data_IF_255215527455
#
_entry.id   IF_255215527455
#
_cell.length_a   1.000
_cell.length_b   1.000
_cell.length_c   1.000
_cell.angle_alpha   90.00
_cell.angle_beta   90.00
_cell.angle_gamma   90.00
#
_symmetry.space_group_name_H-M   'P 1'
#
loop_
_entity.id
_entity.type
_entity.pdbx_description
1 polymer ?
#
# COMPACT_ATOMS: atom_id res chain seq x y z
N UNK A 1 28.52 -3.53 -40.09
CA UNK A 1 27.26 -2.20 -39.60
C UNK A 1 26.65 -1.82 -38.76
N UNK A 2 26.67 -2.27 -37.31
CA UNK A 2 25.66 -2.85 -36.46
C UNK A 2 25.78 -1.55 -35.41
N UNK A 3 26.93 -0.51 -35.73
CA UNK A 3 27.16 -0.02 -34.46
C UNK A 3 26.72 1.65 -34.46
N UNK A 4 26.14 1.88 -35.74
CA UNK A 4 25.76 3.60 -36.10
C UNK A 4 24.39 3.48 -35.39
N UNK A 5 23.61 2.70 -35.74
CA UNK A 5 21.61 2.92 -35.18
C UNK A 5 21.89 2.91 -33.92
N UNK A 6 22.31 2.16 -32.69
CA UNK A 6 22.54 2.27 -31.58
C UNK A 6 23.06 4.04 -31.17
N UNK A 7 24.09 4.32 -31.26
CA UNK A 7 24.52 5.79 -31.10
C UNK A 7 23.78 6.91 -31.41
N UNK A 8 23.20 6.68 -32.73
CA UNK A 8 21.71 7.84 -33.25
C UNK A 8 20.19 7.95 -31.85
N UNK A 9 20.60 6.70 -31.66
CA UNK A 9 19.32 6.48 -31.19
C UNK A 9 18.95 6.57 -29.63
N UNK A 10 20.87 6.99 -28.92
CA UNK A 10 20.77 7.05 -27.78
C UNK A 10 21.46 9.05 -28.10
N UNK A 11 21.53 9.25 -28.67
CA UNK A 11 21.70 11.06 -29.04
C UNK A 11 20.29 11.65 -29.39
N UNK A 12 19.24 11.01 -29.87
CA UNK A 12 18.17 11.16 -30.69
C UNK A 12 17.38 11.36 -28.63
N UNK A 13 17.57 10.46 -27.91
CA UNK A 13 17.00 10.37 -26.65
C UNK A 13 16.92 11.57 -25.78
N UNK A 14 18.46 12.35 -26.18
CA UNK A 14 18.76 13.42 -25.18
C UNK A 14 18.51 14.60 -25.89
N UNK A 15 17.55 15.33 -27.23
CA UNK A 15 17.43 15.93 -27.66
C UNK A 15 16.01 16.46 -28.35
N UNK A 16 14.83 15.77 -27.80
CA UNK A 16 13.55 16.08 -27.99
C UNK A 16 12.49 16.06 -26.81
N UNK A 17 12.92 14.91 -25.39
CA UNK A 17 12.16 15.45 -24.17
C UNK A 17 12.67 14.34 -23.37
N UNK A 18 12.76 15.06 -22.14
CA UNK A 18 13.17 14.47 -20.52
C UNK A 18 12.44 13.63 -20.04
N UNK A 19 12.76 12.51 -19.54
CA UNK A 19 11.80 11.42 -18.28
C UNK A 19 13.40 11.49 -17.51
N UNK A 20 12.83 12.50 -16.24
CA UNK A 20 14.17 12.56 -15.46
C UNK A 20 14.17 11.40 -14.75
N UNK A 21 13.01 10.75 -14.13
CA UNK A 21 12.87 10.03 -12.98
C UNK A 21 11.75 8.80 -13.54
N UNK A 22 12.20 7.79 -12.74
CA UNK A 22 11.27 7.12 -13.42
C UNK A 22 10.45 6.28 -12.80
N UNK A 23 10.07 7.11 -11.95
CA UNK A 23 8.44 7.52 -11.34
C UNK A 23 7.52 8.72 -11.39
N UNK A 24 8.28 9.39 -12.71
CA UNK A 24 7.71 10.19 -13.32
C UNK A 24 6.42 10.20 -14.17
N UNK A 25 5.70 10.96 -14.08
CA UNK A 25 4.24 10.18 -15.05
C UNK A 25 4.32 11.19 -16.55
N UNK A 26 5.14 11.99 -16.06
CA UNK A 26 5.37 12.83 -17.32
C UNK A 26 6.67 13.25 -17.66
N UNK A 27 7.19 13.10 -19.07
CA UNK A 27 8.75 14.05 -19.63
C UNK A 27 8.14 15.39 -20.31
N UNK A 28 9.37 16.12 -20.37
CA UNK A 28 9.23 17.35 -20.28
C UNK A 28 10.19 17.38 -21.89
N UNK A 29 9.58 18.09 -23.36
CA UNK A 29 9.48 18.39 -24.20
C UNK A 29 10.98 19.41 -24.11
N UNK A 30 11.82 19.20 -24.39
CA UNK A 30 12.90 20.22 -24.79
C UNK A 30 12.73 21.27 -26.56
N UNK A 31 11.96 21.07 -27.16
CA UNK A 31 12.03 21.59 -28.35
C UNK A 31 9.99 21.35 -28.64
N UNK A 32 9.95 22.28 -29.32
CA UNK A 32 8.03 21.63 -29.88
C UNK A 32 7.97 20.79 -30.73
N UNK A 33 7.00 20.10 -29.92
CA UNK A 33 7.05 18.24 -30.84
C UNK A 33 5.12 18.52 -31.25
N UNK A 34 4.77 17.77 -32.17
CA UNK A 34 4.16 17.76 -33.13
C UNK A 34 3.26 16.60 -32.67
N UNK A 35 1.91 16.86 -33.21
CA UNK A 35 0.77 15.72 -33.26
C UNK A 35 1.52 14.28 -33.31
N UNK A 36 0.96 13.28 -33.54
CA UNK A 36 1.74 11.83 -33.88
C UNK A 36 3.07 11.60 -34.13
N UNK A 37 4.14 12.72 -33.62
CA UNK A 37 5.35 12.01 -33.72
C UNK A 37 5.71 11.32 -32.22
N UNK A 38 6.13 10.08 -32.59
CA UNK A 38 7.07 9.12 -31.66
C UNK A 38 7.97 9.49 -30.88
N UNK A 39 8.28 9.69 -29.80
CA UNK A 39 9.47 10.37 -28.83
C UNK A 39 9.68 9.06 -27.97
N UNK A 40 11.23 8.83 -28.22
CA UNK A 40 11.94 7.66 -27.07
C UNK A 40 12.24 8.53 -26.31
N UNK A 41 11.82 8.61 -24.71
CA UNK A 41 12.02 8.74 -23.48
C UNK A 41 12.47 7.64 -22.53
N UNK A 42 13.52 8.07 -21.88
CA UNK A 42 14.20 7.10 -20.92
C UNK A 42 14.63 7.39 -19.63
N UNK A 43 14.33 6.55 -18.28
CA UNK A 43 14.51 6.94 -16.73
C UNK A 43 14.77 5.88 -15.98
N UNK A 44 15.85 6.24 -15.42
CA UNK A 44 16.58 5.12 -15.02
C UNK A 44 16.44 3.35 -15.33
N UNK A 45 16.91 3.03 -16.42
CA UNK A 45 17.17 1.43 -17.10
C UNK A 45 16.01 1.21 -18.01
N UNK A 46 14.89 2.26 -17.80
CA UNK A 46 13.62 2.42 -18.25
C UNK A 46 13.65 3.12 -20.17
N UNK A 47 13.05 2.33 -20.90
CA UNK A 47 12.79 3.11 -22.26
C UNK A 47 11.21 2.88 -22.66
N UNK A 48 10.58 3.91 -23.26
CA UNK A 48 9.41 3.55 -23.84
C UNK A 48 9.51 4.92 -25.38
N UNK A 49 8.69 4.60 -26.12
CA UNK A 49 8.17 5.29 -27.25
C UNK A 49 6.86 5.80 -27.14
N UNK A 50 6.57 6.80 -27.08
CA UNK A 50 5.15 7.42 -26.82
C UNK A 50 4.89 8.02 -28.14
N UNK A 51 3.89 8.01 -28.45
CA UNK A 51 3.23 8.47 -29.69
C UNK A 51 2.22 9.71 -28.70
N UNK A 52 2.35 10.85 -29.68
CA UNK A 52 2.23 12.27 -28.98
C UNK A 52 0.65 12.35 -29.85
N UNK A 53 -0.29 12.92 -28.48
CA UNK A 53 -1.85 12.95 -29.54
C UNK A 53 -2.04 14.17 -29.61
N UNK A 54 -0.95 15.26 -29.51
CA UNK A 54 -1.27 17.04 -29.65
C UNK A 54 0.20 17.42 -30.03
N UNK A 55 -0.18 18.65 -30.60
CA UNK A 55 1.33 19.38 -29.96
C UNK A 55 1.81 19.49 -28.70
N UNK A 56 2.72 19.50 -28.35
CA UNK A 56 3.61 19.54 -26.97
C UNK A 56 4.21 20.91 -27.21
N UNK A 57 3.88 21.95 -27.00
CA UNK A 57 5.22 23.33 -27.18
C UNK A 57 6.48 23.27 -25.89
N UNK A 58 7.66 23.24 -26.73
CA UNK A 58 8.94 23.57 -25.74
C UNK A 58 8.80 23.93 -24.29
N UNK A 59 9.33 22.92 -23.39
CA UNK A 59 9.10 23.17 -21.94
C UNK A 59 7.87 22.56 -21.56
N UNK A 60 6.89 22.59 -21.95
CA UNK A 60 5.56 21.68 -21.61
C UNK A 60 5.85 20.06 -21.58
N UNK A 61 4.83 19.44 -20.52
CA UNK A 61 5.00 17.98 -20.37
C UNK A 61 3.88 17.42 -21.21
N UNK A 62 4.00 16.21 -21.12
CA UNK A 62 3.50 15.32 -21.71
C UNK A 62 3.34 14.12 -21.27
N UNK A 63 2.23 13.25 -20.95
CA UNK A 63 2.08 12.30 -20.07
C UNK A 63 2.98 10.87 -20.43
N UNK A 64 3.67 9.95 -19.84
CA UNK A 64 3.77 9.07 -20.23
C UNK A 64 3.61 7.77 -20.45
N UNK A 65 2.09 7.96 -19.59
CA UNK A 65 0.74 6.79 -19.34
C UNK A 65 -0.32 7.22 -19.53
N UNK A 66 -1.52 6.33 -19.68
CA UNK A 66 -2.62 7.34 -19.33
C UNK A 66 -3.05 7.13 -17.60
N UNK A 67 -3.47 8.37 -17.44
CA UNK A 67 -3.69 8.68 -16.03
C UNK A 67 -5.17 8.90 -16.28
N UNK A 68 -5.24 8.55 -14.93
CA UNK A 68 -7.08 9.05 -14.49
C UNK A 68 -7.42 10.56 -13.78
N UNK A 69 -8.39 11.22 -14.15
CA UNK A 69 -8.91 12.20 -12.93
C UNK A 69 -8.57 12.04 -11.80
N UNK A 70 -7.95 12.65 -11.08
CA UNK A 70 -8.19 12.92 -9.51
C UNK A 70 -6.69 12.47 -8.73
N UNK A 71 -6.36 12.02 -10.20
CA UNK A 71 -4.41 11.29 -9.73
C UNK A 71 -3.49 12.59 -9.43
N UNK A 72 -2.91 12.62 -8.07
CA UNK A 72 -1.45 13.19 -8.06
C UNK A 72 -0.34 12.39 -9.06
N UNK A 73 -0.03 13.41 -9.67
CA UNK A 73 1.03 13.49 -11.05
C UNK A 73 2.80 13.88 -10.28
N UNK A 74 3.84 13.05 -10.90
CA UNK A 74 5.15 13.02 -10.31
C UNK A 74 5.74 13.89 -11.54
N UNK A 75 6.84 14.64 -11.49
CA UNK A 75 7.71 14.72 -11.85
C UNK A 75 8.85 15.28 -11.36
N UNK A 76 10.18 15.01 -11.50
CA UNK A 76 11.61 14.73 -10.84
C UNK A 76 11.12 14.39 -9.48
N UNK A 77 10.23 12.83 -9.73
CA UNK A 77 10.52 12.29 -8.15
C UNK A 77 9.01 12.30 -7.27
N UNK A 78 8.86 14.46 -7.63
CA UNK A 78 8.38 14.68 -6.45
C UNK A 78 6.85 14.94 -7.08
N UNK A 79 5.51 15.01 -6.16
CA UNK A 79 4.28 15.58 -6.48
C UNK A 79 4.07 17.23 -7.12
N UNK A 80 3.83 17.65 -8.67
CA UNK A 80 3.53 19.00 -8.78
C UNK A 80 2.13 19.00 -9.10
N UNK A 81 1.23 18.46 -8.87
CA UNK A 81 -0.11 18.76 -9.13
C UNK A 81 -1.22 17.60 -9.15
N UNK A 82 -2.31 17.69 -9.27
CA UNK A 82 -3.72 16.73 -9.29
C UNK A 82 -4.28 16.99 -10.85
N UNK A 83 -4.27 15.89 -11.30
CA UNK A 83 -5.48 15.83 -12.74
C UNK A 83 -6.72 16.09 -12.31
N UNK A 84 -7.25 17.03 -13.45
CA UNK A 84 -8.50 17.32 -13.19
C UNK A 84 -9.50 16.86 -14.35
N UNK A 85 -8.90 15.99 -14.75
CA UNK A 85 -9.37 14.97 -16.03
C UNK A 85 -8.82 13.74 -16.24
N UNK A 86 -9.00 12.86 -17.12
CA UNK A 86 -8.22 11.80 -17.47
C UNK A 86 -7.23 12.52 -18.66
N UNK A 87 -6.06 11.76 -18.61
CA UNK A 87 -5.02 12.50 -19.57
C UNK A 87 -4.29 10.71 -20.36
N UNK A 88 -4.88 11.05 -21.09
CA UNK A 88 -3.91 9.82 -22.45
C UNK A 88 -2.56 9.55 -22.68
N UNK A 89 -2.15 8.59 -22.65
CA UNK A 89 -0.23 8.65 -22.84
C UNK A 89 -0.35 9.38 -23.95
N UNK A 90 0.61 10.14 -23.77
CA UNK A 90 1.33 10.99 -25.13
C UNK A 90 0.50 12.48 -25.19
N UNK A 91 -0.63 12.71 -24.22
CA UNK A 91 -1.30 14.22 -24.14
C UNK A 91 -0.23 15.19 -23.58
N UNK A 92 -0.80 16.60 -23.89
CA UNK A 92 -0.43 17.44 -23.33
C UNK A 92 -0.82 17.42 -22.03
N UNK A 93 0.25 17.37 -20.60
CA UNK A 93 -0.11 18.01 -19.13
C UNK A 93 -0.37 19.32 -19.08
N UNK A 94 -0.70 20.19 -18.57
CA UNK A 94 -0.25 21.33 -18.57
C UNK A 94 -1.86 22.39 -17.76
N UNK A 95 -1.72 23.67 -17.47
CA UNK A 95 -2.87 24.20 -16.54
C UNK A 95 -4.39 23.69 -16.87
N UNK A 96 -4.61 23.25 -17.72
CA UNK A 96 -5.80 23.20 -18.67
C UNK A 96 -6.50 21.82 -17.68
N UNK A 97 -5.53 20.96 -17.48
CA UNK A 97 -5.90 19.48 -17.10
C UNK A 97 -4.91 19.04 -15.73
N UNK A 98 -4.03 20.18 -15.16
CA UNK A 98 -3.38 19.86 -14.45
C UNK A 98 -3.76 20.77 -13.00
N UNK A 99 -4.06 20.37 -12.09
CA UNK A 99 -4.17 21.95 -10.50
C UNK A 99 -3.21 21.23 -10.02
N UNK A 100 -2.32 22.56 -10.01
CA UNK A 100 -0.66 22.50 -9.64
C UNK A 100 -0.93 22.56 -8.25
N UNK A 101 -0.14 21.78 -7.13
CA UNK A 101 -0.21 21.73 -5.86
C UNK A 101 0.93 22.77 -6.01
N UNK A 102 0.62 24.24 -6.34
CA UNK A 102 1.04 25.14 -5.95
C UNK A 102 1.25 24.69 -4.44
N UNK A 103 2.70 25.08 -3.93
CA UNK A 103 2.70 25.31 -2.43
C UNK A 103 1.49 26.23 -1.86
N UNK A 104 0.86 25.92 -1.55
CA UNK A 104 0.00 26.67 -0.67
C UNK A 104 0.94 26.85 0.50
N UNK A 105 0.98 28.10 0.97
CA UNK A 105 1.97 28.44 1.86
C UNK A 105 1.88 28.03 2.85
N UNK A 106 3.30 26.88 4.07
CA UNK A 106 2.89 26.06 4.86
C UNK A 106 2.24 27.15 5.94
N UNK A 107 1.42 28.23 5.42
CA UNK A 107 1.00 29.04 6.54
C UNK A 107 -0.51 29.01 6.63
N UNK A 108 -1.56 28.01 5.48
CA UNK A 108 -2.75 28.04 5.73
C UNK A 108 -2.68 26.48 5.46
N UNK A 109 -2.77 26.04 6.64
CA UNK A 109 -3.46 24.52 6.44
C UNK A 109 -2.58 23.73 8.07
N UNK A 110 -1.58 24.55 8.85
CA UNK A 110 -0.42 23.96 9.41
C UNK A 110 -1.22 23.90 10.75
N UNK A 111 -2.70 23.85 11.07
CA UNK A 111 -3.14 23.53 12.08
C UNK A 111 -2.83 21.80 12.54
N UNK A 112 -2.65 20.76 11.93
CA UNK A 112 -1.68 19.44 12.45
C UNK A 112 -0.52 20.22 12.94
N UNK A 113 0.55 21.03 13.26
CA UNK A 113 1.73 21.27 13.90
C UNK A 113 0.87 21.40 15.31
N UNK A 114 -0.13 21.66 15.29
CA UNK A 114 -0.57 22.05 17.08
C UNK A 114 -1.36 20.61 17.64
N UNK A 115 -1.16 19.62 16.83
CA UNK A 115 -1.67 18.14 17.33
C UNK A 115 -0.72 17.28 17.49
N UNK A 116 0.53 17.52 17.26
CA UNK A 116 1.38 16.84 17.66
C UNK A 116 1.83 16.68 19.26
N UNK A 117 2.01 15.34 18.90
CA UNK A 117 2.17 14.38 20.61
C UNK A 117 3.39 13.93 20.68
N UNK A 118 3.90 13.83 21.41
CA UNK A 118 5.28 13.26 21.78
C UNK A 118 4.34 11.64 21.66
N UNK A 119 5.80 11.00 21.77
CA UNK A 119 5.73 9.11 21.68
C UNK A 119 5.17 9.19 22.50
N UNK A 120 3.83 8.43 23.01
CA UNK A 120 3.55 7.63 24.39
C UNK A 120 4.11 6.59 25.28
N UNK A 121 4.06 6.06 26.02
CA UNK A 121 5.25 5.27 26.87
C UNK A 121 4.91 3.72 25.83
N UNK A 122 6.09 3.30 25.26
CA UNK A 122 5.58 2.17 24.58
C UNK A 122 6.16 0.45 25.00
N UNK A 123 6.47 -0.16 24.24
CA UNK A 123 7.21 -1.68 24.87
C UNK A 123 7.40 -2.28 23.59
N UNK A 124 9.14 -2.89 23.39
CA UNK A 124 9.41 -3.38 22.14
C UNK A 124 9.04 -4.48 22.35
N UNK A 125 8.42 -5.56 21.11
CA UNK A 125 7.37 -6.40 21.09
C UNK A 125 8.52 -7.65 20.57
N UNK A 126 8.91 -8.79 20.72
CA UNK A 126 9.78 -9.54 20.28
C UNK A 126 11.06 -9.16 20.43
N UNK A 127 12.06 -9.66 19.48
CA UNK A 127 13.79 -9.78 19.49
C UNK A 127 14.08 -9.34 17.81
N UNK A 128 12.28 -9.90 16.43
CA UNK A 128 13.54 -9.95 15.67
C UNK A 128 13.01 -8.34 15.05
N UNK A 129 14.00 -8.36 13.73
CA UNK A 129 14.04 -7.66 13.22
C UNK A 129 13.69 -7.57 11.73
N UNK A 130 12.47 -6.28 11.34
CA UNK A 130 11.96 -6.91 9.55
C UNK A 130 12.47 -6.34 8.82
N UNK A 131 12.68 -6.28 7.48
CA UNK A 131 12.86 -5.15 6.52
C UNK A 131 12.03 -4.23 6.12
N UNK A 132 10.36 -5.18 5.68
CA UNK A 132 9.67 -4.52 5.95
C UNK A 132 8.55 -5.27 6.98
N UNK A 133 8.65 -5.30 8.14
CA UNK A 133 7.50 -5.10 8.84
C UNK A 133 5.69 -4.65 8.95
N UNK A 134 4.84 -5.69 8.30
CA UNK A 134 3.70 -5.34 8.35
C UNK A 134 2.35 -5.99 8.90
N UNK A 135 1.29 -5.79 8.69
CA UNK A 135 0.47 -6.90 8.66
C UNK A 135 0.05 -7.41 10.24
N UNK A 136 0.00 -6.16 11.35
CA UNK A 136 -0.23 -7.00 12.99
C UNK A 136 -1.20 -7.21 12.78
N UNK A 137 -1.30 -7.92 13.62
CA UNK A 137 -2.61 -8.52 13.48
C UNK A 137 -2.70 -9.30 15.44
N UNK A 138 -3.84 -9.28 15.63
CA UNK A 138 -3.88 -9.54 17.37
C UNK A 138 -4.90 -10.69 17.14
N UNK A 139 -4.65 -12.06 17.37
CA UNK A 139 -6.12 -13.01 17.94
C UNK A 139 -5.90 -12.76 19.41
N UNK A 140 -7.37 -12.46 19.63
CA UNK A 140 -7.84 -12.60 21.35
C UNK A 140 -8.42 -14.03 21.65
N UNK A 141 -8.75 -15.13 20.40
CA UNK A 141 -9.27 -16.04 20.91
C UNK A 141 -8.26 -17.33 21.44
N UNK A 142 -6.77 -16.59 20.77
CA UNK A 142 -5.71 -17.52 20.72
C UNK A 142 -4.50 -16.70 21.99
N UNK A 143 -4.88 -15.18 22.02
CA UNK A 143 -3.95 -14.50 22.94
C UNK A 143 -2.86 -14.65 22.05
N UNK A 144 -2.84 -14.48 20.95
CA UNK A 144 -1.67 -14.60 19.26
C UNK A 144 -1.65 -13.54 18.83
N UNK A 145 -0.17 -12.33 18.78
CA UNK A 145 0.57 -11.45 17.80
C UNK A 145 0.82 -12.59 16.82
N UNK A 146 0.34 -11.88 15.35
CA UNK A 146 0.98 -12.24 14.04
C UNK A 146 1.93 -11.06 13.75
N UNK A 147 2.15 -11.08 12.61
CA UNK A 147 2.89 -9.98 11.31
C UNK A 147 3.46 -10.64 10.78
N UNK A 148 4.32 -9.49 9.88
CA UNK A 148 5.29 -10.49 8.77
C UNK A 148 6.54 -9.10 8.40
N UNK A 149 7.40 -9.87 7.79
CA UNK A 149 8.39 -9.17 6.85
C UNK A 149 7.97 -9.52 5.85
N UNK A 150 7.88 -8.43 5.06
CA UNK A 150 6.89 -8.57 3.38
C UNK A 150 8.07 -9.09 2.54
N UNK A 151 9.68 -8.84 2.54
CA UNK A 151 10.25 -9.27 1.58
C UNK A 151 11.78 -8.93 1.77
N UNK A 152 12.78 -9.66 1.08
CA UNK A 152 13.85 -9.91 1.22
C UNK A 152 14.26 -10.94 2.34
N UNK A 153 13.90 -11.10 3.27
CA UNK A 153 13.92 -12.61 4.05
C UNK A 153 12.24 -12.30 4.35
N UNK A 154 11.44 -13.01 3.83
CA UNK A 154 9.76 -12.87 3.88
C UNK A 154 9.69 -13.77 5.04
N UNK A 155 9.28 -13.53 6.15
CA UNK A 155 8.89 -14.23 6.87
C UNK A 155 6.95 -14.04 7.85
N UNK A 156 6.66 -15.05 7.99
CA UNK A 156 5.55 -15.27 9.28
C UNK A 156 6.07 -15.34 10.49
N UNK A 157 5.49 -14.30 11.42
CA UNK A 157 6.07 -14.41 13.13
C UNK A 157 4.70 -14.61 13.83
N UNK A 158 4.79 -15.20 14.94
CA UNK A 158 3.98 -14.83 16.19
C UNK A 158 4.84 -14.95 17.28
N UNK A 159 4.03 -14.55 18.14
CA UNK A 159 4.43 -14.96 19.76
C UNK A 159 2.87 -14.68 20.35
N UNK A 160 3.13 -15.25 21.26
CA UNK A 160 1.82 -15.87 22.44
C UNK A 160 1.88 -14.83 24.03
N UNK A 161 0.77 -14.11 24.14
CA UNK A 161 0.33 -13.29 24.64
C UNK A 161 1.60 -13.17 26.12
N UNK A 162 2.28 -14.59 26.57
CA UNK A 162 3.19 -14.50 27.79
C UNK A 162 4.28 -15.56 27.31
N UNK A 163 4.58 -15.80 25.97
CA UNK A 163 5.71 -16.05 25.60
C UNK A 163 6.93 -14.86 25.85
N UNK A 164 8.29 -15.40 25.57
CA UNK A 164 9.50 -14.52 25.82
C UNK A 164 10.20 -14.53 23.97
N UNK A 165 9.90 -15.40 23.35
CA UNK A 165 10.16 -15.73 22.12
C UNK A 165 9.17 -16.31 20.54
N UNK A 166 9.34 -15.35 19.43
CA UNK A 166 8.48 -15.84 18.71
C UNK A 166 9.30 -17.06 18.02
N UNK A 167 7.41 -17.79 17.58
CA UNK A 167 8.06 -18.54 16.58
C UNK A 167 7.94 -17.77 15.39
N UNK A 168 8.83 -18.60 13.93
CA UNK A 168 9.35 -17.64 12.65
C UNK A 168 8.93 -18.79 11.76
N UNK A 169 8.12 -18.69 10.94
CA UNK A 169 8.42 -19.26 9.46
C UNK A 169 8.47 -18.21 8.27
N UNK A 170 9.95 -19.18 7.60
CA UNK A 170 10.68 -18.28 6.54
C UNK A 170 9.44 -18.85 5.44
N UNK A 171 9.19 -17.46 4.37
CA UNK A 171 8.62 -17.40 3.40
C UNK A 171 9.06 -17.55 1.96
N UNK A 172 8.96 -18.51 1.27
CA UNK A 172 9.26 -18.96 -0.09
C UNK A 172 9.44 -17.21 -1.17
N UNK A 173 8.46 -16.60 -1.09
CA UNK A 173 8.23 -15.45 -1.48
C UNK A 173 7.52 -14.57 -0.54
N UNK A 174 7.25 -13.48 -0.93
CA UNK A 174 6.72 -12.10 -0.75
C UNK A 174 5.57 -12.42 -0.18
N UNK A 175 5.08 -11.14 1.20
CA UNK A 175 3.72 -12.59 1.62
C UNK A 175 3.69 -11.02 1.88
N UNK A 176 2.27 -10.29 1.55
CA UNK A 176 1.95 -9.36 1.49
C UNK A 176 0.91 -8.87 2.84
N UNK A 177 0.35 -9.80 3.31
CA UNK A 177 -0.43 -9.80 4.40
C UNK A 177 -0.96 -11.04 4.79
N UNK A 178 -1.48 -11.24 6.32
CA UNK A 178 -2.17 -12.46 6.64
C UNK A 178 -3.55 -11.73 7.52
N UNK A 179 -4.28 -12.60 7.60
CA UNK A 179 -5.63 -12.55 8.34
C UNK A 179 -6.35 -13.69 9.18
N UNK A 180 -7.07 -13.65 10.20
CA UNK A 180 -7.44 -14.70 10.57
C UNK A 180 -8.20 -15.41 10.16
N UNK A 181 -8.35 -16.60 9.88
CA UNK A 181 -8.88 -17.31 9.27
C UNK A 181 -10.01 -18.55 10.00
N UNK A 182 -11.04 -19.21 10.16
CA UNK A 182 -11.65 -20.22 10.32
C UNK A 182 -10.24 -21.21 10.67
N UNK A 183 -10.94 -22.28 11.99
CA UNK A 183 -9.77 -23.55 12.59
C UNK A 183 -8.84 -23.50 13.08
N UNK A 184 -8.33 -21.94 13.37
CA UNK A 184 -7.16 -21.63 13.81
C UNK A 184 -5.55 -21.00 12.60
N UNK A 185 -6.72 -21.36 11.53
CA UNK A 185 -5.63 -20.79 9.94
C UNK A 185 -5.80 -19.64 10.32
N UNK A 186 -4.26 -18.68 9.10
CA UNK A 186 -4.51 -17.77 8.75
C UNK A 186 -4.77 -17.90 6.79
N UNK A 187 -5.14 -17.06 6.42
CA UNK A 187 -5.17 -16.43 4.88
C UNK A 187 -4.48 -15.62 4.82
N UNK A 188 -3.12 -15.65 4.05
CA UNK A 188 -2.37 -15.25 3.49
C UNK A 188 -2.00 -14.54 2.17
N UNK A 189 -2.14 -13.13 2.07
CA UNK A 189 -1.84 -13.04 0.74
C UNK A 189 -0.48 -13.24 0.15
N UNK A 190 0.14 -13.75 -0.89
CA UNK A 190 1.51 -13.94 -1.50
C UNK A 190 1.54 -13.56 -2.69
N UNK A 191 2.97 -13.05 -3.45
CA UNK A 191 3.47 -12.99 -4.70
C UNK A 191 2.54 -13.72 -5.85
N UNK A 192 2.43 -15.23 -5.16
CA UNK A 192 1.41 -16.18 -5.82
C UNK A 192 0.54 -15.96 -5.79
N UNK A 193 -0.76 -15.37 -5.16
CA UNK A 193 -2.11 -15.53 -4.82
C UNK A 193 -2.51 -15.32 -3.70
N UNK A 194 -3.45 -16.07 -3.44
CA UNK A 194 -4.04 -16.32 -1.68
C UNK A 194 -3.89 -17.77 -1.48
N UNK A 195 -3.46 -18.24 -0.12
CA UNK A 195 -2.86 -19.13 0.16
C UNK A 195 -3.45 -19.44 1.92
N UNK A 196 -3.95 -20.41 2.29
CA UNK A 196 -4.38 -20.81 3.46
C UNK A 196 -2.91 -21.46 4.45
N UNK A 197 -2.52 -20.58 5.62
CA UNK A 197 -1.47 -21.07 6.07
C UNK A 197 -1.73 -21.37 7.61
N UNK A 198 -1.05 -23.13 7.96
CA UNK A 198 -1.44 -23.35 8.96
C UNK A 198 -0.20 -23.10 10.06
N UNK A 199 -0.15 -22.37 11.02
CA UNK A 199 0.64 -21.89 12.43
C UNK A 199 1.05 -23.03 12.73
N UNK A 200 0.15 -24.29 12.90
CA UNK A 200 0.22 -25.46 13.24
C UNK A 200 1.98 -25.92 13.24
N UNK A 201 2.00 -26.27 11.45
CA UNK A 201 3.44 -26.87 10.90
C UNK A 201 4.17 -25.78 9.92
N UNK A 202 3.31 -24.75 9.31
CA UNK A 202 3.90 -23.77 8.75
C UNK A 202 3.44 -23.94 7.36
N UNK A 203 2.85 -24.85 6.98
CA UNK A 203 2.32 -25.35 5.48
C UNK A 203 0.99 -24.10 4.87
N UNK A 204 1.61 -24.47 3.64
CA UNK A 204 0.69 -23.57 2.88
C UNK A 204 -0.17 -23.90 1.97
N UNK A 205 -1.54 -24.48 1.53
CA UNK A 205 -2.58 -24.70 0.27
C UNK A 205 -2.99 -23.58 -0.18
N UNK A 206 -2.58 -23.76 -1.29
CA UNK A 206 -3.07 -22.63 -2.16
C UNK A 206 -4.51 -22.35 -2.45
N UNK A 207 -5.08 -21.14 -2.90
CA UNK A 207 -6.62 -20.97 -3.23
C UNK A 207 -6.38 -21.09 -4.61
N UNK A 208 -6.06 -20.07 -5.03
CA UNK A 208 -5.80 -19.29 -6.43
C UNK A 208 -4.98 -17.62 -6.89
N UNK A 209 -4.78 -17.77 -7.67
CA UNK A 209 -3.77 -16.62 -7.99
C UNK A 209 -4.65 -15.36 -8.58
N UNK A 210 -4.92 -14.26 -8.75
CA UNK A 210 -6.41 -13.32 -9.41
C UNK A 210 -5.20 -12.50 -10.55
N UNK A 211 -3.58 -12.89 -9.99
CA UNK A 211 -3.02 -11.82 -11.15
C UNK A 211 -2.07 -13.01 -12.34
N UNK A 212 -2.56 -14.11 -11.87
CA UNK A 212 -1.80 -15.13 -13.06
C UNK A 212 -1.20 -14.27 -14.32
N UNK A 213 -1.42 -13.63 -14.33
CA UNK A 213 -1.29 -13.02 -15.81
C UNK A 213 -0.71 -11.78 -16.01
N UNK A 214 -0.35 -11.29 -14.47
CA UNK A 214 0.71 -10.22 -14.16
C UNK A 214 1.79 -10.38 -13.30
N UNK A 215 2.93 -11.14 -13.80
CA UNK A 215 3.59 -11.69 -12.83
C UNK A 215 4.82 -10.60 -12.50
N UNK A 216 4.84 -9.62 -12.80
CA UNK A 216 4.98 -8.86 -11.80
C UNK A 216 4.57 -8.21 -10.90
N UNK A 217 3.77 -8.18 -10.53
CA UNK A 217 2.80 -8.04 -9.28
C UNK A 217 3.08 -9.00 -8.65
N UNK A 218 2.62 -8.23 -7.18
CA UNK A 218 2.37 -8.95 -6.08
C UNK A 218 0.80 -8.49 -4.72
N UNK A 219 0.40 -9.63 -4.05
CA UNK A 219 -0.40 -8.85 -2.99
C UNK A 219 0.73 -8.11 -2.40
N UNK A 220 -0.46 -7.13 -1.74
CA UNK A 220 0.43 -6.03 -0.98
C UNK A 220 -0.95 -6.03 0.58
N UNK A 221 -1.28 -5.04 0.63
CA UNK A 221 -2.18 -5.27 2.23
C UNK A 221 -3.43 -5.48 1.87
N UNK A 222 -3.88 -6.06 3.09
CA UNK A 222 -5.45 -6.49 2.98
C UNK A 222 -6.31 -6.84 4.04
N UNK A 223 -7.08 -6.88 4.30
CA UNK A 223 -8.10 -7.15 6.11
C UNK A 223 -9.62 -7.92 5.48
N UNK A 224 -10.03 -8.35 6.19
CA UNK A 224 -11.51 -8.42 5.94
C UNK A 224 -12.23 -7.73 6.76
N UNK A 225 -13.71 -7.98 6.06
CA UNK A 225 -14.76 -7.16 6.54
C UNK A 225 -15.65 -7.82 7.44
N UNK A 226 -16.77 -7.02 8.45
CA UNK A 226 -17.45 -7.68 8.82
C UNK A 226 -18.02 -8.86 8.71
N UNK A 227 -18.73 -9.25 7.23
CA UNK A 227 -19.02 -10.24 6.53
C UNK A 227 -18.08 -11.34 6.57
N UNK A 228 -17.27 -11.19 6.33
CA UNK A 228 -15.67 -12.49 6.55
C UNK A 228 -15.07 -12.17 5.48
N UNK A 229 -15.60 -11.17 4.41
CA UNK A 229 -14.89 -11.29 3.21
C UNK A 229 -13.18 -10.54 3.03
N UNK A 230 -13.00 -10.91 2.14
CA UNK A 230 -11.63 -10.49 2.38
C UNK A 230 -10.59 -9.58 0.95
N UNK A 231 -10.21 -8.76 1.32
CA UNK A 231 -10.16 -7.42 0.74
C UNK A 231 -8.74 -7.39 0.30
N UNK A 232 -8.00 -7.25 -0.98
CA UNK A 232 -6.68 -7.17 -0.55
C UNK A 232 -6.12 -6.27 -2.25
N UNK A 233 -4.87 -5.42 -2.24
CA UNK A 233 -4.58 -4.72 -3.51
C UNK A 233 -3.63 -5.49 -3.33
N UNK A 234 -3.24 -5.33 -5.01
CA UNK A 234 -2.15 -5.95 -5.59
C UNK A 234 -1.00 -4.72 -6.33
N UNK A 235 0.59 -5.04 -6.19
CA UNK A 235 1.34 -4.05 -6.94
C UNK A 235 2.09 -4.13 -7.57
N UNK A 236 2.81 -3.41 -8.31
CA UNK A 236 4.61 -3.88 -9.28
C UNK A 236 5.11 -3.45 -8.09
N UNK A 237 6.09 -4.02 -7.07
CA UNK A 237 7.28 -3.72 -6.70
C UNK A 237 8.24 -3.17 -7.49
N UNK A 238 8.30 -3.34 -8.82
CA UNK A 238 9.79 -2.91 -9.42
C UNK A 238 9.40 -1.98 -10.17
N UNK A 239 8.38 -1.55 -10.92
CA UNK A 239 8.03 -0.99 -12.00
C UNK A 239 7.57 0.53 -11.55
N UNK A 240 6.80 0.14 -10.18
CA UNK A 240 6.38 1.39 -9.00
C UNK A 240 5.22 2.17 -9.94
N UNK A 241 4.64 1.80 -11.23
CA UNK A 241 3.88 2.21 -11.67
C UNK A 241 2.50 2.06 -11.14
N UNK A 242 1.18 2.29 -11.95
CA UNK A 242 -0.04 2.49 -11.28
C UNK A 242 -0.60 1.18 -11.48
N UNK A 243 0.06 0.04 -11.75
CA UNK A 243 0.00 -1.54 -12.57
C UNK A 243 -0.97 -2.12 -11.10
N UNK A 244 -1.17 -1.96 -10.17
CA UNK A 244 -2.15 -2.55 -9.06
C UNK A 244 -3.66 -2.78 -9.07
N UNK A 245 -3.86 -3.79 -8.38
CA UNK A 245 -5.55 -3.83 -8.44
C UNK A 245 -6.11 -4.06 -7.21
N UNK A 246 -7.10 -4.05 -6.93
CA UNK A 246 -7.81 -4.41 -5.58
C UNK A 246 -8.85 -5.54 -6.30
N UNK A 247 -8.82 -6.36 -5.07
CA UNK A 247 -9.64 -8.01 -5.08
C UNK A 247 -10.65 -7.67 -3.52
N UNK A 248 -11.71 -8.89 -4.18
CA UNK A 248 -12.18 -9.41 -2.89
C UNK A 248 -12.22 -10.51 -2.96
N UNK A 249 -11.93 -11.39 -2.21
CA UNK A 249 -12.30 -13.34 -1.89
C UNK A 249 -13.56 -13.27 -1.22
N UNK A 250 -14.46 -13.94 -1.96
CA UNK A 250 -15.41 -14.49 -1.61
C UNK A 250 -15.84 -15.59 -0.46
N UNK A 251 -16.58 -15.80 0.34
CA UNK A 251 -16.48 -17.32 1.09
C UNK A 251 -16.56 -18.44 0.05
N UNK A 252 -16.99 -18.44 -1.08
CA UNK A 252 -16.79 -19.77 -2.00
C UNK A 252 -15.45 -19.58 -2.81
N UNK A 253 -14.74 -18.85 -2.03
CA UNK A 253 -13.13 -18.57 -2.64
C UNK A 253 -12.77 -18.40 -4.17
N UNK A 254 -14.03 -17.37 -4.93
CA UNK A 254 -13.80 -16.66 -6.08
C UNK A 254 -13.50 -15.65 -5.48
N UNK A 255 -12.31 -15.14 -6.67
CA UNK A 255 -11.63 -13.49 -6.29
C UNK A 255 -12.33 -12.57 -7.82
N UNK A 256 -12.85 -11.38 -7.08
CA UNK A 256 -13.55 -10.45 -7.68
C UNK A 256 -12.13 -9.32 -8.08
N UNK A 257 -11.83 -8.90 -8.81
CA UNK A 257 -11.22 -7.14 -9.02
C UNK A 257 -12.55 -6.31 -8.99
N UNK A 258 -12.32 -5.25 -8.35
CA UNK A 258 -13.12 -4.54 -7.65
C UNK A 258 -12.79 -2.94 -8.60
N UNK A 259 -11.26 -2.77 -8.54
CA UNK A 259 -11.00 -1.89 -9.73
C UNK A 259 -9.36 -2.11 -9.76
N UNK A 260 -8.74 -1.09 -10.45
CA UNK A 260 -7.28 -0.87 -10.92
C UNK A 260 -6.96 0.37 -10.91
N UNK A 261 -5.40 0.62 -11.12
CA UNK A 261 -4.61 1.75 -11.33
C UNK A 261 -4.31 2.34 -9.92
N UNK A 262 -3.82 1.59 -9.19
CA UNK A 262 -2.77 1.54 -7.89
C UNK A 262 -1.66 1.82 -7.87
N UNK A 263 -1.05 2.39 -7.11
CA UNK A 263 0.56 2.31 -7.18
C UNK A 263 0.84 1.72 -6.14
N UNK A 264 0.32 1.80 -4.79
CA UNK A 264 0.62 0.74 -3.60
C UNK A 264 -0.66 0.90 -2.68
N UNK A 265 -1.38 0.02 -2.74
CA UNK A 265 -2.38 0.34 -1.77
C UNK A 265 -2.43 -0.30 -0.62
N UNK A 266 -2.77 0.49 0.70
CA UNK A 266 -2.52 0.36 1.63
C UNK A 266 -3.78 0.41 2.34
N UNK A 267 -3.53 -0.26 3.69
CA UNK A 267 -4.55 0.30 4.99
C UNK A 267 -5.79 0.41 4.73
N UNK A 268 -6.63 -1.18 4.22
CA UNK A 268 -7.90 -1.11 4.05
C UNK A 268 -8.64 -1.43 4.71
N UNK A 269 -9.63 -0.55 5.33
CA UNK A 269 -10.71 -0.15 6.78
C UNK A 269 -11.74 0.24 6.24
N UNK A 270 -12.83 -0.39 7.49
CA UNK A 270 -13.84 0.32 7.65
C UNK A 270 -14.53 0.76 8.48
N UNK A 271 -15.39 2.01 8.28
CA UNK A 271 -15.99 2.44 9.22
C UNK A 271 -16.64 1.54 10.32
N UNK A 272 -17.03 1.91 12.00
CA UNK A 272 -17.59 0.82 12.71
C UNK A 272 -19.04 0.43 12.29
N UNK A 273 -20.00 1.15 11.30
CA UNK A 273 -20.97 0.52 10.59
C UNK A 273 -20.72 -0.56 9.18
N UNK A 274 -19.31 -0.19 8.84
CA UNK A 274 -19.25 -1.15 7.27
C UNK A 274 -19.51 -0.18 6.59
N UNK A 275 -20.49 0.94 6.68
CA UNK A 275 -20.84 1.24 5.53
C UNK A 275 -19.80 2.24 4.79
N UNK A 276 -18.56 2.68 5.36
CA UNK A 276 -17.48 3.43 4.17
C UNK A 276 -16.20 2.45 4.27
N UNK A 277 -15.73 2.44 3.52
CA UNK A 277 -14.73 1.87 3.17
C UNK A 277 -13.28 2.82 2.86
N UNK A 278 -12.35 2.50 3.59
CA UNK A 278 -11.53 3.44 3.25
C UNK A 278 -10.35 2.73 2.59
N UNK A 279 -9.42 2.84 2.04
CA UNK A 279 -7.92 3.07 0.90
C UNK A 279 -6.75 4.07 0.92
N UNK A 280 -6.15 3.90 1.20
CA UNK A 280 -4.30 4.73 0.88
C UNK A 280 -4.32 3.93 0.17
N UNK A 281 -3.53 5.13 -1.19
CA UNK A 281 -2.88 4.69 -2.21
C UNK A 281 -1.39 5.60 -1.60
N UNK A 282 -0.41 4.62 -0.86
CA UNK A 282 0.82 5.38 -0.47
C UNK A 282 2.09 5.93 -0.99
N UNK A 283 1.81 5.72 -2.40
CA UNK A 283 2.66 6.52 -3.29
C UNK A 283 1.61 8.09 -3.92
N UNK A 284 0.69 7.64 -3.54
CA UNK A 284 -0.08 8.66 -4.32
C UNK A 284 -0.25 10.26 -3.04
N UNK A 285 -0.06 9.54 -1.53
CA UNK A 285 -0.02 10.19 -0.63
C UNK A 285 -1.92 10.13 -0.59
N UNK A 286 -2.54 9.78 -0.61
CA UNK A 286 -3.93 10.09 -0.13
C UNK A 286 -4.61 8.77 0.03
N UNK A 287 -5.70 9.03 1.27
CA UNK A 287 -6.68 7.95 1.46
C UNK A 287 -7.59 8.50 0.84
N UNK A 288 -8.23 7.16 0.28
CA UNK A 288 -9.64 7.44 -0.20
C UNK A 288 -11.01 6.65 0.36
N UNK A 289 -11.77 7.36 0.44
CA UNK A 289 -12.97 6.78 0.91
C UNK A 289 -14.37 6.20 -0.27
N UNK A 290 -14.91 5.30 0.14
CA UNK A 290 -16.09 4.63 -1.08
C UNK A 290 -17.66 4.46 0.10
N UNK A 291 -18.99 4.71 -0.26
CA UNK A 291 -19.45 4.09 0.19
C UNK A 291 -19.16 3.13 0.05
N UNK A 292 -19.67 1.93 0.89
CA UNK A 292 -20.15 0.07 1.44
C UNK A 292 -20.93 0.28 1.63
N UNK A 293 -21.48 -1.25 0.68
CA UNK A 293 -22.48 -1.66 1.55
C UNK A 293 -21.96 -2.86 2.28
N UNK A 294 -22.28 -3.20 3.32
CA UNK A 294 -22.07 -3.92 4.55
C UNK A 294 -22.60 -5.08 4.54
N UNK A 295 -23.63 -5.44 3.57
CA UNK A 295 -23.89 -6.41 3.34
C UNK A 295 -23.42 -7.80 1.97
N UNK A 296 -23.83 -6.22 0.73
CA UNK A 296 -23.31 -7.08 -0.74
C UNK A 296 -21.81 -6.80 -0.68
N UNK A 297 -21.15 -5.70 -0.18
CA UNK A 297 -19.45 -5.13 -0.25
C UNK A 297 -19.46 -4.40 -1.75
N UNK A 298 -20.65 -4.07 -2.43
CA UNK A 298 -20.83 -3.12 -3.48
C UNK A 298 -20.29 -1.66 -2.75
N UNK A 299 -19.16 -1.59 -3.60
CA UNK A 299 -18.72 0.02 -3.41
C UNK A 299 -19.24 0.94 -4.34
N UNK A 300 -19.58 2.09 -3.97
CA UNK A 300 -19.81 3.80 -4.75
C UNK A 300 -18.94 4.00 -5.08
N UNK A 301 -18.83 5.53 -5.09
CA UNK A 301 -18.34 6.22 -5.89
C UNK A 301 -16.93 6.76 -5.01
N UNK A 302 -15.07 6.47 -5.88
CA UNK A 302 -14.33 6.82 -5.09
C UNK A 302 -14.16 8.15 -4.53
N UNK A 303 -13.90 8.93 -3.46
CA UNK A 303 -13.50 10.55 -3.27
C UNK A 303 -12.43 10.22 -2.23
N UNK A 304 -11.44 11.55 -2.27
CA UNK A 304 -10.90 11.56 -1.47
C UNK A 304 -10.92 12.13 0.19
N UNK A 305 -10.89 11.20 0.91
CA UNK A 305 -10.84 11.15 2.50
C UNK A 305 -10.16 12.08 3.24
N UNK A 306 -8.45 11.86 2.94
CA UNK A 306 -7.65 12.66 3.35
C UNK A 306 -6.51 12.64 1.94
N UNK A 307 -6.30 13.75 1.56
CA UNK A 307 -4.74 14.27 1.49
C UNK A 307 -3.22 14.46 1.82
N UNK A 308 -2.26 13.98 2.18
CA UNK A 308 -1.19 14.46 2.93
C UNK A 308 -0.81 15.72 2.96
N UNK A 309 -1.20 15.82 1.32
CA UNK A 309 -0.20 17.29 0.67
C UNK A 309 1.46 17.18 1.59
N UNK A 310 1.65 18.33 1.86
CA UNK A 310 2.94 18.89 2.95
C UNK A 310 3.12 18.00 3.88
N UNK A 311 2.39 17.24 4.27
CA UNK A 311 2.74 16.06 5.44
C UNK A 311 4.04 15.25 4.66
N UNK A 312 4.80 14.80 6.25
CA UNK A 312 5.28 13.73 5.84
C UNK A 312 4.99 12.40 5.51
N UNK A 313 6.47 11.55 4.88
CA UNK A 313 5.87 10.42 4.49
C UNK A 313 4.42 9.60 3.68
N UNK A 314 4.17 9.16 3.36
CA UNK A 314 2.87 8.09 2.80
C UNK A 314 2.02 7.32 3.74
N UNK A 315 0.77 7.61 3.56
CA UNK A 315 -0.13 6.20 4.20
C UNK A 315 0.05 5.14 3.97
N UNK A 316 0.38 4.72 5.15
CA UNK A 316 0.44 2.69 4.79
C UNK A 316 -0.21 2.07 5.78
N UNK A 317 0.00 1.40 6.35
CA UNK A 317 -1.13 0.55 6.87
C UNK A 317 -2.11 1.42 7.98
N UNK A 318 -3.38 1.05 8.14
CA UNK A 318 -4.07 1.70 8.95
C UNK A 318 -4.95 1.29 10.02
N UNK A 319 -5.98 1.38 10.88
CA UNK A 319 -6.85 0.48 11.37
C UNK A 319 -8.16 1.72 12.02
N UNK A 320 -8.98 1.27 12.38
CA UNK A 320 -10.11 1.98 12.73
C UNK A 320 -10.45 2.05 14.41
N UNK A 321 -10.89 2.74 15.19
CA UNK A 321 -10.99 2.81 16.81
C UNK A 321 -12.58 2.74 16.71
N UNK A 322 -12.66 2.88 18.22
CA UNK A 322 -14.00 2.69 18.49
C UNK A 322 -14.96 3.98 18.73
N UNK A 323 -13.97 5.02 18.20
CA UNK A 323 -14.55 6.04 18.17
C UNK A 323 -15.12 6.27 16.42
N UNK A 324 -14.34 5.60 15.81
CA UNK A 324 -14.68 5.21 14.23
C UNK A 324 -13.82 6.40 13.56
N UNK A 325 -12.42 6.44 14.10
CA UNK A 325 -11.34 7.71 13.54
C UNK A 325 -10.35 6.90 12.98
N UNK A 326 -9.38 6.87 11.90
CA UNK A 326 -8.78 6.00 11.22
C UNK A 326 -7.47 6.24 11.60
N UNK A 327 -6.67 5.34 12.03
CA UNK A 327 -5.21 5.85 12.65
C UNK A 327 -4.34 5.00 11.28
N UNK A 328 -3.63 5.62 10.76
CA UNK A 328 -2.56 5.66 9.60
C UNK A 328 -1.21 5.91 10.07
N UNK A 329 -0.38 4.42 9.71
CA UNK A 329 1.14 4.66 9.75
C UNK A 329 1.44 5.47 8.54
N UNK A 330 2.21 5.99 8.81
CA UNK A 330 3.28 7.30 7.82
C UNK A 330 4.67 6.68 7.36
N UNK A 331 4.58 5.75 6.62
CA UNK A 331 5.75 5.20 5.95
C UNK A 331 6.71 6.14 5.80
N UNK A 332 8.02 6.33 6.73
CA UNK A 332 8.65 7.59 5.98
C UNK A 332 8.61 8.88 6.57
N UNK A 333 7.42 9.40 7.44
CA UNK A 333 7.23 10.06 7.71
C UNK A 333 7.40 10.39 9.55
N UNK A 334 7.67 9.23 10.01
CA UNK A 334 7.93 9.35 11.65
C UNK A 334 6.74 9.39 12.72
N UNK A 335 5.57 9.20 12.24
CA UNK A 335 4.42 9.59 12.82
C UNK A 335 3.48 8.40 12.44
N UNK A 336 2.11 8.35 13.63
CA UNK A 336 1.12 8.30 13.20
C UNK A 336 0.30 9.29 13.22
N UNK A 337 -0.97 9.36 12.22
CA UNK A 337 -1.99 10.09 12.08
C UNK A 337 -3.06 9.85 12.46
N UNK A 338 -4.11 9.79 13.15
CA UNK A 338 -5.37 9.76 13.57
C UNK A 338 -6.29 10.89 12.98
N UNK A 339 -7.20 10.32 11.99
CA UNK A 339 -8.07 11.22 11.39
C UNK A 339 -9.54 10.81 11.87
N UNK A 340 -10.38 11.81 12.38
CA UNK A 340 -11.62 11.88 12.22
C UNK A 340 -12.58 11.39 11.10
N UNK A 341 -13.96 10.94 10.89
CA UNK A 341 -14.85 10.36 10.03
C UNK A 341 -15.35 11.25 9.01
N UNK A 342 -14.76 13.06 9.02
CA UNK A 342 -14.78 13.91 7.95
C UNK A 342 -13.79 13.67 7.43
N UNK A 343 -12.26 12.96 7.93
CA UNK A 343 -10.86 13.49 7.08
C UNK A 343 -10.46 14.44 8.29
N UNK A 344 -10.77 15.33 8.98
CA UNK A 344 -9.60 16.32 9.53
C UNK A 344 -8.85 15.84 10.17
N UNK A 345 -7.62 16.01 10.26
CA UNK A 345 -6.33 15.47 11.24
C UNK A 345 -6.90 15.54 12.81
N UNK A 346 -6.93 14.35 13.60
CA UNK A 346 -7.66 14.67 15.23
C UNK A 346 -6.10 14.77 16.05
N UNK A 347 -5.20 13.54 15.80
CA UNK A 347 -4.40 13.72 16.53
C UNK A 347 -2.80 13.23 15.34
N UNK A 348 -1.46 13.64 15.63
CA UNK A 348 -0.47 12.91 15.32
C UNK A 348 0.56 12.69 16.48
N UNK A 349 1.44 11.40 16.60
CA UNK A 349 1.80 11.08 17.13
C UNK A 349 3.09 11.02 16.88
N UNK A 350 4.33 11.29 17.10
CA UNK A 350 5.04 11.52 16.67
C UNK A 350 5.87 9.75 17.40
N UNK A 351 6.50 9.29 16.02
CA UNK A 351 7.12 7.93 16.25
C UNK A 351 8.91 7.97 16.34
N UNK A 352 9.56 6.65 17.46
CA UNK A 352 10.89 7.11 17.63
C UNK A 352 11.84 6.31 16.30
N UNK A 353 10.76 5.86 15.14
CA UNK A 353 11.61 5.42 14.06
C UNK A 353 10.73 6.55 12.84
N UNK A 354 12.13 6.52 11.58
CA UNK A 354 10.94 7.07 10.52
C UNK A 354 10.25 6.41 9.66
N UNK A 355 10.75 4.78 9.75
CA UNK A 355 9.22 4.15 9.06
C UNK A 355 8.46 3.53 10.00
N UNK A 356 7.38 3.88 10.34
CA UNK A 356 6.24 3.25 11.18
C UNK A 356 5.76 2.68 9.56
N UNK A 357 5.35 1.35 9.74
CA UNK A 357 4.59 0.92 8.83
C UNK A 357 2.60 0.56 8.53
N UNK A 358 3.01 -0.52 9.88
CA UNK A 358 1.53 -0.68 9.72
C UNK A 358 0.97 -0.53 11.67
N UNK A 359 -0.19 -0.24 11.54
CA UNK A 359 -1.15 -0.36 12.98
C UNK A 359 -2.47 -1.34 13.28
N UNK A 360 -2.05 -1.87 14.02
CA UNK A 360 -3.40 -2.57 14.48
C UNK A 360 -3.52 -2.36 16.11
N UNK A 361 -5.04 -2.72 16.57
CA UNK A 361 -5.44 -2.67 17.69
C UNK A 361 -5.59 -4.26 18.36
N UNK A 362 -5.17 -4.76 19.84
CA UNK A 362 -5.38 -5.59 20.14
C UNK A 362 -5.02 -5.86 21.38
N UNK A 363 -4.58 -6.84 22.29
CA UNK A 363 -4.47 -6.97 23.75
C UNK A 363 -5.94 -6.64 24.62
N UNK A 364 -6.02 -6.92 26.10
CA UNK A 364 -7.26 -7.00 26.45
C UNK A 364 -8.17 -5.66 26.25
N UNK A 365 -8.96 -5.86 25.86
CA UNK A 365 -10.40 -4.68 25.20
C UNK A 365 -9.85 -4.18 24.15
N UNK A 366 -8.81 -4.19 23.60
CA UNK A 366 -8.24 -3.50 22.15
C UNK A 366 -7.67 -2.60 22.59
N UNK A 367 -6.78 -1.95 23.56
CA UNK A 367 -6.56 -0.89 24.43
C UNK A 367 -4.99 -0.44 23.82
N UNK A 368 -4.52 -1.43 23.37
CA UNK A 368 -3.46 -1.90 22.95
C UNK A 368 -2.75 -1.30 21.13
N UNK A 369 -2.05 -0.43 21.20
CA UNK A 369 -1.97 -0.18 19.62
C UNK A 369 -0.52 -0.74 19.22
N UNK A 370 -0.78 -1.77 18.09
CA UNK A 370 0.63 -2.38 18.27
C UNK A 370 1.29 -1.59 16.58
N UNK A 371 2.05 -1.22 16.45
CA UNK A 371 2.99 -1.14 15.36
C UNK A 371 3.96 -1.29 14.92
N UNK A 372 4.07 -1.98 13.55
CA UNK A 372 4.82 -2.50 12.94
C UNK A 372 5.37 -1.70 12.18
N UNK A 373 7.00 -1.65 12.00
CA UNK A 373 8.11 -0.51 11.33
C UNK A 373 9.03 -1.19 10.51
N UNK A 374 10.02 -0.51 9.56
CA UNK A 374 10.71 -1.03 8.56
C UNK A 374 12.19 -0.68 8.96
N UNK A 375 13.27 -1.47 8.39
CA UNK A 375 14.17 -0.99 8.42
C UNK A 375 15.04 -0.92 6.79
N UNK A 376 13.94 -0.40 6.03
CA UNK A 376 14.56 -1.08 4.50
C UNK A 376 15.14 0.15 3.99
N UNK A 377 16.47 0.07 3.14
CA UNK A 377 17.09 0.90 2.77
C UNK A 377 18.07 1.69 3.66
N UNK A 378 17.69 1.52 5.47
CA UNK A 378 18.91 1.85 6.28
C UNK A 378 20.25 1.22 5.95
N UNK A 379 21.31 2.24 6.11
CA UNK A 379 22.77 2.07 6.62
C UNK A 379 22.53 1.32 7.97
N UNK A 380 23.63 0.79 7.91
CA UNK A 380 24.51 0.31 9.34
C UNK A 380 24.53 1.18 10.18
N UNK A 381 25.17 3.03 10.06
CA UNK A 381 25.00 4.13 10.28
C UNK A 381 23.80 4.53 11.13
N UNK A 382 22.44 4.44 10.00
CA UNK A 382 21.19 4.76 10.25
C UNK A 382 20.40 3.83 11.14
N UNK A 383 21.03 2.23 11.32
CA UNK A 383 20.27 1.15 12.36
C UNK A 383 20.84 1.41 13.39
N UNK A 384 22.12 2.21 13.60
CA UNK A 384 22.44 2.21 14.86
C UNK A 384 21.81 3.54 15.94
N UNK A 385 21.60 4.46 15.05
CA UNK A 385 20.99 5.86 15.26
C UNK A 385 19.34 5.36 15.57
N UNK A 386 18.56 4.44 14.77
CA UNK A 386 17.30 4.34 14.69
C UNK A 386 17.52 2.54 15.13
N UNK A 387 17.71 2.41 16.29
CA UNK A 387 17.95 0.90 16.95
C UNK A 387 16.63 0.28 16.78
N UNK A 388 15.56 0.98 16.97
CA UNK A 388 14.19 0.69 16.99
C UNK A 388 13.70 0.15 15.49
N UNK A 389 13.75 0.74 14.64
CA UNK A 389 13.99 0.35 12.87
C UNK A 389 13.70 -1.08 12.53
N UNK A 390 12.49 -1.72 11.92
CA UNK A 390 12.34 -2.95 12.40
C UNK A 390 12.00 -3.60 12.99
N UNK A 391 11.15 -2.92 14.19
CA UNK A 391 10.54 -3.73 15.51
C UNK A 391 9.46 -3.96 15.29
N UNK A 392 8.77 -4.28 16.51
CA UNK A 392 7.24 -3.85 16.54
C UNK A 392 7.80 -3.03 18.16
N UNK A 393 6.06 -2.32 18.12
CA UNK A 393 6.21 -1.25 19.27
C UNK A 393 4.61 -1.12 19.47
N UNK A 394 4.66 -1.68 20.76
CA UNK A 394 3.43 -1.30 21.59
C UNK A 394 3.02 -0.39 22.41
N UNK A 395 1.67 0.11 22.24
CA UNK A 395 1.60 1.48 23.03
C UNK A 395 0.22 1.71 23.58
N UNK A 396 -0.22 2.41 24.55
CA UNK A 396 -1.53 2.75 25.14
C UNK A 396 -1.82 4.14 24.18
N UNK A 397 -2.70 4.01 23.12
CA UNK A 397 -3.03 5.56 22.81
C UNK A 397 -4.59 6.66 22.85
N UNK A 398 -5.06 6.16 24.61
CA UNK A 398 -6.01 6.27 25.46
C UNK A 398 -7.24 6.20 24.46
N UNK A 399 -7.48 5.71 23.03
CA UNK A 399 -8.82 4.83 22.79
C UNK A 399 -8.49 3.18 22.81
N UNK A 400 -9.65 2.78 22.30
CA UNK A 400 -9.65 1.38 21.82
C UNK A 400 -9.72 1.01 21.02
N UNK A 401 -9.54 0.19 20.24
CA UNK A 401 -9.77 -0.32 18.90
C UNK A 401 -11.07 -1.16 18.67
N UNK A 402 -11.12 -1.60 17.45
CA UNK A 402 -12.47 -2.72 16.99
C UNK A 402 -11.54 -3.97 17.03
N UNK A 403 -12.29 -5.33 17.32
CA UNK A 403 -11.56 -6.82 17.22
C UNK A 403 -11.72 -6.68 15.27
N UNK A 404 -10.56 -7.65 14.73
CA UNK A 404 -10.12 -8.14 13.60
C UNK A 404 -11.22 -8.52 12.75
N UNK A 405 -11.39 -8.30 11.61
CA UNK A 405 -12.55 -9.46 11.14
C UNK A 405 -11.93 -10.67 11.09
N UNK A 406 -12.80 -12.20 10.95
CA UNK A 406 -12.30 -13.56 10.61
C UNK A 406 -12.50 -13.38 9.05
N UNK A 407 -11.79 -13.82 8.01
CA UNK A 407 -11.71 -14.86 7.12
C UNK A 407 -13.22 -16.23 6.85
N UNK A 408 -14.17 -16.14 6.40
CA UNK A 408 -15.44 -17.04 6.21
C UNK A 408 -15.36 -17.71 5.24
N UNK A 409 -14.98 -18.78 5.32
CA UNK A 409 -14.76 -19.34 3.56
C UNK A 409 -16.46 -20.70 4.09
N UNK A 410 -17.13 -20.82 2.91
CA UNK A 410 -18.06 -22.23 3.20
C UNK A 410 -17.75 -23.23 3.21
N UNK A 411 -18.28 -23.75 3.89
CA UNK A 411 -17.88 -25.30 4.58
C UNK A 411 -17.41 -26.41 3.41
N UNK A 412 -18.35 -26.67 2.57
CA UNK A 412 -18.46 -26.99 1.28
C UNK A 412 -16.84 -26.66 0.37
N UNK A 413 -16.20 -25.55 0.26
CA UNK A 413 -14.96 -25.61 -0.30
C UNK A 413 -13.96 -25.71 -0.16
N UNK A 414 -13.71 -25.69 1.36
CA UNK A 414 -12.59 -25.96 2.18
C UNK A 414 -12.21 -27.95 1.91
N UNK A 415 -13.01 -28.70 1.59
CA UNK A 415 -12.49 -29.75 1.41
C UNK A 415 -12.53 -30.21 -0.23
N UNK A 416 -12.60 -29.05 -0.99
CA UNK A 416 -12.13 -29.57 -2.62
C UNK A 416 -10.78 -29.52 -3.31
N UNK A 417 -10.18 -28.73 -2.75
CA UNK A 417 -8.71 -28.50 -2.80
C UNK A 417 -7.77 -29.85 -2.12
N UNK A 418 -8.44 -30.41 -1.51
CA UNK A 418 -7.41 -32.08 -0.91
C UNK A 418 -7.40 -33.41 -1.87
N UNK A 419 -8.27 -33.09 -3.01
CA UNK A 419 -8.26 -34.23 -3.23
C UNK A 419 -8.26 -34.45 -4.97
N UNK A 420 -7.62 -33.28 -5.15
CA UNK A 420 -7.09 -33.22 -6.87
C UNK A 420 -5.69 -33.45 -7.17
N UNK A 421 -5.08 -34.01 -6.02
CA UNK A 421 -3.59 -34.30 -5.77
C UNK A 421 -2.63 -35.78 -5.96
N UNK A 422 -3.61 -36.45 -6.01
CA UNK A 422 -3.85 -38.24 -5.98
C UNK A 422 -4.21 -39.10 -6.63
N UNK A 423 -3.89 -38.60 -8.03
CA UNK A 423 -4.27 -39.73 -9.07
C UNK A 423 -3.38 -39.44 -10.20
N UNK A 424 -1.88 -40.04 -10.21
CA UNK A 424 -1.15 -40.13 -11.25
C UNK A 424 -0.02 -41.25 -11.10
N UNK A 425 -0.36 -42.33 -11.37
CA UNK A 425 0.49 -43.48 -11.26
C UNK A 425 2.38 -43.21 -11.41
#
# INVERSE_FOLDING_TARGET
MHGCEGQDKKLRMQTEARWLHPLDDVATALRGLRADDTVLVASGGLAREIRLTGDIPAGHKFAVRSLGAGLRIRKYGEFIGRLTQDVEEGAHVHLHNLETCARKKVTEGADWLDRIEPTPAFEVLGESRTFVGESPLWDETTGRFYWIDVRDRPRIFMLEANASRETVWPMAEDVGTVVLGEGGKLLAALRSGFAWFDPADGSLDPILDPEADLPGNRMNDGKCDAAGRFWCGSMNPETGLAEGNFYRLDADLSAQRLFGGLFTPNGPSWSPDGRTFYLADTRQGTIFAFDCDPQTGQLGERRVFADLGALPGGPDGAAIDAEGCLWSAQFGGGCLIRYAPDGAIDRVIRMPVGKPASVAFGGEGYRRLFVTTASRGMTEAQLTAEPLAGRVLVMDVGVAGLPPARFRANRGSAMAGSAAGREVA
#
